data_IF_294326742308
#
_entry.id   IF_294326742308
#
_cell.length_a   1.000
_cell.length_b   1.000
_cell.length_c   1.000
_cell.angle_alpha   90.00
_cell.angle_beta   90.00
_cell.angle_gamma   90.00
#
_symmetry.space_group_name_H-M   'P 1'
#
loop_
_entity.id
_entity.type
_entity.pdbx_description
1 polymer ?
#
# COMPACT_ATOMS: atom_id res chain seq x y z
N UNK A 1 8.23 3.38 -9.75
CA UNK A 1 9.32 4.25 -8.56
C UNK A 1 8.24 5.38 -8.30
N UNK A 2 8.47 5.79 -7.06
CA UNK A 2 7.25 6.73 -6.70
C UNK A 2 8.83 8.32 -7.01
N UNK A 3 8.09 8.41 -7.91
CA UNK A 3 8.62 9.97 -8.24
C UNK A 3 8.12 11.16 -7.84
N UNK A 4 8.07 12.48 -6.85
CA UNK A 4 7.52 13.77 -6.35
C UNK A 4 8.61 14.70 -7.15
N UNK A 5 7.67 15.44 -7.35
CA UNK A 5 8.99 16.77 -8.01
C UNK A 5 8.70 17.91 -6.82
N UNK A 6 9.63 18.49 -6.67
CA UNK A 6 9.49 19.78 -5.47
C UNK A 6 9.25 20.88 -6.11
N UNK A 7 7.97 21.39 -5.80
CA UNK A 7 7.40 22.92 -6.48
C UNK A 7 7.75 24.00 -5.71
N UNK A 8 8.23 25.15 -6.07
CA UNK A 8 8.40 26.35 -5.08
C UNK A 8 9.89 26.26 -4.20
N UNK A 9 10.58 25.24 -4.34
CA UNK A 9 11.48 25.09 -3.81
C UNK A 9 11.25 24.60 -2.21
N UNK A 10 9.81 24.06 -1.94
CA UNK A 10 8.89 23.58 -0.85
C UNK A 10 9.52 22.25 -0.33
N UNK A 11 10.62 21.60 0.19
CA UNK A 11 11.28 20.57 0.44
C UNK A 11 10.33 19.94 1.45
N UNK A 12 9.83 20.58 2.35
CA UNK A 12 9.16 19.53 3.60
C UNK A 12 7.53 19.20 3.12
N UNK A 13 7.41 20.37 2.05
CA UNK A 13 5.85 19.60 1.35
C UNK A 13 6.01 18.40 0.71
N UNK A 14 7.21 18.47 -0.46
CA UNK A 14 7.74 17.26 -0.98
C UNK A 14 7.85 16.10 -0.40
N UNK A 15 8.73 16.34 0.91
CA UNK A 15 8.73 14.75 1.97
C UNK A 15 7.55 14.81 2.25
N UNK A 16 6.83 15.32 3.11
CA UNK A 16 5.47 14.69 3.20
C UNK A 16 4.44 14.20 2.17
N UNK A 17 4.92 14.91 0.47
CA UNK A 17 3.76 13.75 -0.25
C UNK A 17 4.55 12.54 -1.01
N UNK A 18 5.98 12.54 -0.57
CA UNK A 18 6.53 11.75 -1.56
C UNK A 18 6.41 10.03 0.10
N UNK A 19 6.25 10.54 1.67
CA UNK A 19 6.42 9.64 2.53
C UNK A 19 4.37 8.58 2.50
N UNK A 20 3.49 9.79 1.58
CA UNK A 20 2.08 9.54 1.74
C UNK A 20 1.77 8.76 0.52
N UNK A 21 2.87 8.91 -0.66
CA UNK A 21 2.95 8.08 -2.07
C UNK A 21 3.21 6.91 -1.74
N UNK A 22 4.54 6.61 -1.22
CA UNK A 22 5.18 5.62 -0.76
C UNK A 22 3.96 5.10 0.02
N UNK A 23 3.42 4.93 1.19
CA UNK A 23 2.40 4.64 2.14
C UNK A 23 1.13 3.78 1.15
N UNK A 24 1.04 4.45 0.23
CA UNK A 24 -0.08 4.42 -0.78
C UNK A 24 0.34 3.34 -1.59
N UNK A 25 1.49 3.32 -1.91
CA UNK A 25 1.71 2.83 -3.44
C UNK A 25 2.10 1.19 -2.35
N UNK A 26 2.05 0.68 -1.44
CA UNK A 26 1.87 -0.45 -0.43
C UNK A 26 2.83 -1.11 -0.58
N UNK A 27 4.18 -0.48 -0.83
CA UNK A 27 5.36 -1.29 -0.72
C UNK A 27 5.68 -1.69 0.92
N UNK A 28 5.82 -0.91 1.97
CA UNK A 28 5.73 -1.31 3.21
C UNK A 28 5.22 -2.71 3.75
N UNK A 29 3.91 -2.09 3.08
CA UNK A 29 3.31 -3.85 3.68
C UNK A 29 3.45 -5.14 2.65
N UNK A 30 3.81 -4.71 1.49
CA UNK A 30 4.31 -6.03 0.59
C UNK A 30 5.60 -6.54 1.18
N UNK A 31 6.80 -5.73 1.29
CA UNK A 31 7.93 -6.10 2.14
C UNK A 31 7.66 -7.10 3.64
N UNK A 32 6.82 -6.68 4.46
CA UNK A 32 6.30 -7.30 5.39
C UNK A 32 5.41 -8.62 5.19
N UNK A 33 4.71 -8.83 4.11
CA UNK A 33 4.44 -10.07 3.86
C UNK A 33 5.29 -11.09 3.24
N UNK A 34 7.03 -10.54 2.44
CA UNK A 34 7.60 -11.30 2.33
C UNK A 34 8.81 -10.98 2.80
N UNK A 35 8.93 -11.11 3.99
CA UNK A 35 10.02 -11.52 4.96
C UNK A 35 10.10 -12.96 5.76
N UNK A 36 8.74 -13.38 5.15
CA UNK A 36 8.54 -15.05 5.93
C UNK A 36 8.19 -15.76 4.24
N UNK A 37 8.51 -17.20 4.13
CA UNK A 37 7.64 -17.98 3.03
C UNK A 37 6.17 -18.30 3.52
N UNK A 38 5.67 -18.27 3.05
CA UNK A 38 4.08 -18.50 2.99
C UNK A 38 3.89 -19.64 1.88
N UNK A 39 3.57 -20.85 2.21
CA UNK A 39 2.51 -21.58 1.72
C UNK A 39 1.85 -21.12 0.64
N UNK A 40 1.50 -21.76 -0.49
CA UNK A 40 1.00 -21.31 -1.18
C UNK A 40 -0.48 -21.12 -1.17
N UNK A 41 -1.16 -22.16 -0.33
CA UNK A 41 -2.50 -22.45 0.25
C UNK A 41 -2.71 -21.14 1.28
N UNK A 42 -2.12 -20.87 2.05
CA UNK A 42 -1.76 -19.66 3.10
C UNK A 42 -2.15 -18.70 2.28
N UNK A 43 -1.15 -18.45 1.40
CA UNK A 43 -1.54 -17.31 0.44
C UNK A 43 -2.81 -16.76 -0.16
N UNK A 44 -3.40 -18.11 -0.68
CA UNK A 44 -4.57 -17.82 -1.20
C UNK A 44 -5.23 -17.29 -0.24
N UNK A 45 -5.61 -18.39 0.38
CA UNK A 45 -6.56 -17.82 2.12
C UNK A 45 -6.44 -16.59 1.77
N UNK A 46 -5.32 -15.68 2.43
CA UNK A 46 -5.31 -14.44 2.68
C UNK A 46 -5.52 -13.65 1.99
N UNK A 47 -5.33 -13.65 0.25
CA UNK A 47 -5.75 -12.81 -1.23
C UNK A 47 -6.94 -12.69 -0.66
N UNK A 48 -7.83 -13.83 -0.63
CA UNK A 48 -9.64 -14.17 -0.53
C UNK A 48 -10.12 -13.09 0.18
N UNK A 49 -9.54 -13.14 1.63
CA UNK A 49 -10.13 -12.41 2.82
C UNK A 49 -9.72 -11.26 2.80
N UNK A 50 -8.35 -10.55 2.19
CA UNK A 50 -8.30 -8.80 1.66
C UNK A 50 -9.34 -8.94 0.54
N UNK A 51 -9.41 -9.38 -0.41
CA UNK A 51 -10.22 -8.91 -1.51
C UNK A 51 -11.63 -8.61 -0.66
N UNK A 52 -12.68 -9.65 0.24
CA UNK A 52 -13.79 -9.71 0.72
C UNK A 52 -13.86 -8.45 1.66
N UNK A 53 -12.93 -7.94 2.68
CA UNK A 53 -12.46 -6.46 3.11
C UNK A 53 -13.02 -5.66 2.23
N UNK A 54 -11.73 -5.32 1.03
CA UNK A 54 -11.62 -4.37 0.15
C UNK A 54 -13.21 -4.02 -0.19
N UNK A 55 -14.27 -5.50 -0.52
CA UNK A 55 -15.05 -5.58 -1.52
C UNK A 55 -16.70 -4.71 -0.14
N UNK A 56 -16.20 -5.10 0.94
CA UNK A 56 -17.36 -4.81 2.04
C UNK A 56 -16.92 -3.50 2.56
N UNK A 57 -15.51 -2.65 2.30
CA UNK A 57 -15.55 -1.38 2.70
C UNK A 57 -15.75 -0.42 1.43
N UNK A 58 -15.61 -0.85 0.07
CA UNK A 58 -16.13 -0.22 -0.79
C UNK A 58 -17.69 -0.08 -0.53
N UNK A 59 -18.58 -1.45 -0.68
CA UNK A 59 -19.72 -1.22 -0.40
C UNK A 59 -20.66 -0.13 0.69
N UNK A 60 -19.39 0.12 1.44
CA UNK A 60 -20.01 0.59 2.91
C UNK A 60 -20.25 2.33 2.80
N UNK A 61 -19.16 2.46 1.49
CA UNK A 61 -18.92 4.02 0.82
C UNK A 61 -19.80 4.13 -0.13
N UNK A 62 -20.58 3.62 -0.98
CA UNK A 62 -21.55 3.29 -1.68
C UNK A 62 -22.98 3.78 -1.02
#
# INVERSE_FOLDING_TARGET
MTKVVVQNGDVDLAIKKFKNKVARSGVPSKLKKKKFYEKPGVKRKNKKKENIKKANRRNRNN
#
